data_IF_383730957022
#
_entry.id   IF_383730957022
#
_cell.length_a   1.000
_cell.length_b   1.000
_cell.length_c   1.000
_cell.angle_alpha   90.00
_cell.angle_beta   90.00
_cell.angle_gamma   90.00
#
_symmetry.space_group_name_H-M   'P 1'
#
loop_
_entity.id
_entity.type
_entity.pdbx_description
1 polymer ?
#
# COMPACT_ATOMS: atom_id res chain seq x y z
N UNK A 1 12.04 13.74 6.67
CA UNK A 1 12.53 12.92 6.16
C UNK A 1 13.65 13.12 5.02
N UNK A 2 14.95 12.15 5.47
CA UNK A 2 16.04 12.19 4.94
C UNK A 2 15.70 11.52 3.28
N UNK A 3 15.26 9.97 3.80
CA UNK A 3 14.93 9.10 2.93
C UNK A 3 13.35 9.07 2.56
N UNK A 4 12.74 9.91 1.41
CA UNK A 4 11.35 10.01 0.81
C UNK A 4 10.77 8.43 0.20
N UNK A 5 9.84 8.05 0.64
CA UNK A 5 8.82 7.18 -0.07
C UNK A 5 7.82 8.02 -1.17
N UNK A 6 7.90 7.32 -2.51
CA UNK A 6 7.35 7.60 -3.69
C UNK A 6 6.43 6.76 -4.12
N UNK A 7 5.12 7.34 -4.70
CA UNK A 7 4.03 6.73 -5.43
C UNK A 7 4.40 6.94 -6.71
N UNK A 8 4.56 5.61 -7.66
CA UNK A 8 4.26 5.13 -8.91
C UNK A 8 3.23 4.71 -9.84
N UNK A 9 2.36 5.71 -10.74
CA UNK A 9 1.09 5.65 -10.97
C UNK A 9 1.32 6.01 -12.66
N UNK A 10 1.15 4.88 -13.06
CA UNK A 10 1.33 4.95 -14.99
C UNK A 10 0.30 5.49 -15.33
N UNK A 11 -1.05 6.51 -15.05
CA UNK A 11 -1.71 6.93 -15.73
C UNK A 11 -2.77 6.09 -16.33
N UNK A 12 -3.25 5.21 -16.08
CA UNK A 12 -4.30 4.10 -16.82
C UNK A 12 -3.31 2.87 -17.33
N UNK A 13 -1.89 2.77 -17.87
CA UNK A 13 -1.35 1.70 -18.19
C UNK A 13 -1.12 0.75 -17.44
N UNK A 14 -1.08 -0.37 -17.16
CA UNK A 14 -0.76 -1.50 -16.39
C UNK A 14 0.41 -2.24 -16.59
N UNK A 15 1.12 -2.36 -15.77
CA UNK A 15 2.27 -3.26 -15.88
C UNK A 15 2.45 -4.66 -14.99
N UNK A 16 2.99 -5.40 -15.38
CA UNK A 16 3.65 -6.68 -14.54
C UNK A 16 4.62 -6.14 -13.86
N UNK A 17 4.75 -6.53 -12.37
CA UNK A 17 5.80 -6.89 -11.65
C UNK A 17 6.05 -8.50 -10.90
N UNK A 18 6.79 -8.70 -11.56
CA UNK A 18 7.40 -10.36 -11.24
C UNK A 18 8.06 -10.01 -9.95
N UNK A 19 7.06 -10.97 -9.00
CA UNK A 19 7.55 -11.30 -7.51
C UNK A 19 7.94 -12.64 -7.19
N UNK A 20 7.89 -13.65 -8.40
CA UNK A 20 9.17 -14.55 -8.37
C UNK A 20 9.01 -15.56 -9.48
N UNK A 21 9.63 -16.68 -9.81
CA UNK A 21 9.83 -16.92 -11.17
C UNK A 21 8.47 -17.74 -11.54
N UNK A 22 7.49 -17.91 -10.86
CA UNK A 22 6.42 -18.38 -11.37
C UNK A 22 5.17 -17.41 -11.13
N UNK A 23 5.44 -16.25 -10.20
CA UNK A 23 4.13 -15.09 -9.76
C UNK A 23 4.39 -13.87 -10.53
N UNK A 24 3.25 -13.23 -10.83
CA UNK A 24 3.40 -11.85 -11.99
C UNK A 24 2.11 -11.26 -10.99
N UNK A 25 2.35 -10.42 -11.15
CA UNK A 25 1.26 -8.94 -10.58
C UNK A 25 0.87 -7.94 -11.69
N UNK A 26 -0.68 -7.49 -11.99
CA UNK A 26 -0.61 -6.72 -12.69
C UNK A 26 -1.00 -5.54 -11.75
N UNK A 27 -0.45 -4.14 -11.85
CA UNK A 27 -0.17 -3.14 -11.23
C UNK A 27 -0.75 -2.06 -12.36
N UNK A 28 -1.15 -1.02 -11.86
CA UNK A 28 -1.60 0.40 -12.48
C UNK A 28 -0.58 1.51 -11.68
N UNK A 29 -0.62 0.86 -10.53
CA UNK A 29 0.03 1.80 -9.22
C UNK A 29 0.26 0.76 -8.73
N UNK A 30 1.55 1.90 -7.50
CA UNK A 30 2.13 1.00 -6.59
C UNK A 30 3.27 2.23 -5.86
N UNK A 31 3.45 2.12 -4.66
CA UNK A 31 4.06 2.77 -4.00
C UNK A 31 5.37 1.77 -3.45
N UNK A 32 6.60 2.91 -3.89
CA UNK A 32 8.19 2.56 -2.84
C UNK A 32 8.23 3.02 -1.69
N UNK A 33 7.84 2.01 -0.68
CA UNK A 33 8.22 2.26 0.67
C UNK A 33 9.80 2.05 0.88
N UNK A 34 10.20 3.35 1.92
CA UNK A 34 11.59 3.24 2.19
C UNK A 34 12.00 2.68 3.13
N UNK A 35 10.79 2.38 4.05
CA UNK A 35 10.78 1.73 5.59
C UNK A 35 11.89 2.52 6.77
N UNK A 36 12.14 4.04 6.02
CA UNK A 36 12.86 4.90 6.93
C UNK A 36 12.12 5.39 8.43
N UNK A 37 11.18 4.96 8.64
CA UNK A 37 9.99 5.32 9.76
C UNK A 37 9.37 4.52 10.15
N UNK A 38 9.82 3.07 10.63
CA UNK A 38 9.79 1.80 11.49
C UNK A 38 9.89 2.50 13.33
N UNK A 39 8.67 2.04 13.74
CA UNK A 39 8.66 1.66 15.20
C UNK A 39 9.92 1.01 15.98
N UNK A 40 10.83 1.45 16.78
CA UNK A 40 11.29 0.58 17.04
C UNK A 40 13.08 0.60 16.39
N UNK A 41 13.35 -0.54 16.24
CA UNK A 41 15.03 -0.79 15.65
C UNK A 41 15.07 -0.54 14.06
N UNK A 42 15.24 -0.28 13.04
CA UNK A 42 15.12 -0.07 12.09
C UNK A 42 15.22 -1.43 11.19
N UNK A 43 14.60 -2.39 10.96
CA UNK A 43 14.59 -3.49 10.08
C UNK A 43 14.69 -3.75 8.86
N UNK A 44 13.55 -2.65 8.17
CA UNK A 44 13.59 -2.96 6.95
C UNK A 44 12.92 -3.97 6.36
N UNK A 45 11.98 -4.32 7.09
CA UNK A 45 11.08 -6.02 6.39
C UNK A 45 9.82 -6.02 7.05
N UNK A 46 9.62 -5.38 8.06
CA UNK A 46 7.72 -5.17 8.98
C UNK A 46 6.72 -5.33 7.80
N UNK A 47 6.84 -4.63 6.99
CA UNK A 47 5.69 -4.43 5.97
C UNK A 47 5.52 -5.38 5.14
N UNK A 48 6.83 -6.25 4.27
CA UNK A 48 6.79 -7.22 3.97
C UNK A 48 7.08 -8.90 4.84
N UNK A 49 7.12 -9.06 6.19
CA UNK A 49 6.99 -9.75 6.62
C UNK A 49 5.49 -9.96 7.51
N UNK A 50 4.94 -8.72 7.55
CA UNK A 50 3.44 -8.14 7.60
C UNK A 50 2.32 -9.13 6.73
N UNK A 51 2.87 -8.54 5.03
CA UNK A 51 2.20 -9.10 4.19
C UNK A 51 2.43 -11.19 3.76
N UNK A 52 3.39 -11.46 3.90
CA UNK A 52 3.48 -12.98 3.88
C UNK A 52 2.98 -13.53 4.73
N UNK A 53 2.99 -13.07 6.41
CA UNK A 53 2.18 -13.56 7.00
C UNK A 53 1.10 -13.66 7.45
N UNK A 54 -0.13 -12.53 6.75
CA UNK A 54 -1.41 -12.39 6.18
C UNK A 54 -1.74 -13.75 5.19
N UNK A 55 -0.40 -13.50 4.06
CA UNK A 55 -1.02 -14.18 3.10
C UNK A 55 -1.04 -15.43 3.37
N UNK A 56 -0.29 -16.30 4.66
CA UNK A 56 0.27 -17.37 4.63
C UNK A 56 -1.13 -17.69 5.47
N UNK A 57 -1.61 -16.53 6.09
CA UNK A 57 -2.80 -16.78 7.11
C UNK A 57 -3.88 -17.18 6.18
N UNK A 58 -4.21 -17.13 4.78
CA UNK A 58 -5.35 -16.75 4.19
C UNK A 58 -5.90 -15.84 4.08
N UNK A 59 -5.72 -14.33 4.34
CA UNK A 59 -6.39 -13.49 4.13
C UNK A 59 -6.10 -12.51 3.05
N UNK A 60 -7.25 -12.01 2.41
CA UNK A 60 -6.43 -11.16 1.01
C UNK A 60 -5.60 -10.00 1.78
N UNK A 61 -4.29 -10.06 1.00
CA UNK A 61 -3.45 -9.01 1.20
C UNK A 61 -2.47 -8.93 -0.17
N UNK A 62 -2.08 -7.23 0.56
CA UNK A 62 -1.47 -7.17 -1.25
C UNK A 62 0.33 -7.51 -1.10
N UNK A 63 0.63 -7.31 -2.05
CA UNK A 63 1.95 -7.78 -2.50
C UNK A 63 2.99 -6.78 -2.27
N UNK A 64 4.23 -7.54 -1.97
CA UNK A 64 5.39 -6.54 -1.71
C UNK A 64 6.65 -7.14 -2.33
N UNK A 65 8.00 -6.58 -2.07
CA UNK A 65 9.01 -6.95 -2.96
C UNK A 65 10.02 -6.02 -2.75
N UNK A 66 10.95 -6.44 -1.99
CA UNK A 66 12.68 -5.76 -1.71
C UNK A 66 12.57 -5.46 -3.23
N UNK A 67 13.63 -4.00 -3.38
CA UNK A 67 14.03 -3.34 -4.83
C UNK A 67 15.17 -2.44 -4.64
N UNK A 68 15.87 -2.89 -5.17
CA UNK A 68 17.18 -1.73 -5.41
C UNK A 68 16.30 -0.38 -6.46
N UNK A 69 16.31 0.81 -5.93
CA UNK A 69 15.94 1.78 -6.38
C UNK A 69 17.03 2.58 -7.08
N UNK A 70 17.15 2.43 -8.71
CA UNK A 70 18.31 3.42 -9.47
C UNK A 70 17.13 4.40 -9.78
N UNK A 71 17.85 5.87 -9.93
CA UNK A 71 17.30 6.63 -10.40
C UNK A 71 18.14 7.39 -10.75
N UNK A 72 18.16 7.98 -12.20
CA UNK A 72 19.13 8.73 -13.32
C UNK A 72 20.69 7.83 -13.14
N UNK A 73 20.59 6.55 -13.25
CA UNK A 73 21.82 5.54 -13.47
C UNK A 73 22.70 5.73 -12.00
N UNK A 74 22.10 6.25 -11.17
CA UNK A 74 22.72 5.99 -9.71
C UNK A 74 21.57 5.09 -8.47
N UNK A 75 22.60 4.51 -8.06
CA UNK A 75 22.11 4.40 -6.45
C UNK A 75 21.35 5.26 -5.86
N UNK A 76 19.67 4.79 -5.67
CA UNK A 76 18.77 5.95 -4.71
C UNK A 76 18.79 5.19 -3.65
N UNK A 77 18.84 4.16 -3.22
CA UNK A 77 18.65 3.22 -1.88
C UNK A 77 17.84 1.46 -2.11
N UNK A 78 17.73 0.84 -1.00
CA UNK A 78 16.81 -0.40 -0.79
C UNK A 78 15.30 0.16 -0.66
N UNK A 79 14.53 -0.49 -1.48
CA UNK A 79 13.17 -0.10 -0.97
C UNK A 79 12.05 -1.29 -1.05
N UNK A 80 10.86 -1.20 -0.49
CA UNK A 80 9.93 -2.61 -1.30
C UNK A 80 8.75 -1.67 -2.37
N UNK A 81 8.44 -2.50 -3.16
CA UNK A 81 7.34 -2.55 -4.03
C UNK A 81 6.20 -2.71 -2.94
N UNK A 82 5.00 -2.00 -2.53
CA UNK A 82 3.84 -1.99 -2.31
C UNK A 82 3.10 -2.26 -2.73
N UNK A 83 2.14 -3.38 -3.35
CA UNK A 83 0.95 -3.28 -4.19
C UNK A 83 0.08 -2.10 -4.19
N UNK A 84 -0.73 -1.94 -4.73
CA UNK A 84 -1.89 -1.05 -4.31
C UNK A 84 -2.85 -1.60 -4.18
N UNK A 85 -3.70 -1.06 -3.40
CA UNK A 85 -5.05 -1.77 -2.97
C UNK A 85 -6.12 -1.12 -4.23
N UNK A 86 -6.40 -1.63 -5.22
CA UNK A 86 -7.43 -1.21 -6.34
C UNK A 86 -8.08 -2.31 -6.57
N UNK A 87 -8.62 -1.72 -8.24
CA UNK A 87 -9.08 -2.65 -9.18
C UNK A 87 -8.60 -3.76 -9.69
N UNK A 88 -7.20 -3.90 -9.75
CA UNK A 88 -6.39 -5.26 -9.82
C UNK A 88 -6.17 -5.77 -8.67
N UNK A 89 -6.14 -5.60 -7.60
CA UNK A 89 -5.58 -5.79 -6.47
C UNK A 89 -7.27 -7.03 -5.90
N UNK A 90 -8.07 -6.21 -6.16
CA UNK A 90 -9.52 -6.76 -6.34
C UNK A 90 -9.69 -7.62 -6.83
N UNK A 91 -9.48 -7.95 -7.99
CA UNK A 91 -9.21 -8.96 -9.38
C UNK A 91 -8.47 -10.20 -8.78
N UNK A 92 -7.21 -10.16 -8.24
CA UNK A 92 -6.30 -10.84 -8.12
C UNK A 92 -6.80 -12.08 -6.96
N UNK A 93 -7.21 -11.25 -6.16
CA UNK A 93 -8.07 -11.88 -4.78
C UNK A 93 -9.14 -12.51 -4.97
N UNK A 94 -9.94 -12.76 -6.13
CA UNK A 94 -11.36 -12.59 -6.42
C UNK A 94 -12.60 -11.86 -6.02
N UNK A 95 -12.26 -10.39 -5.86
CA UNK A 95 -13.35 -10.00 -5.62
C UNK A 95 -13.74 -9.21 -7.20
N UNK A 96 -15.04 -8.48 -6.60
CA UNK A 96 -15.35 -7.43 -8.18
C UNK A 96 -14.71 -6.30 -7.86
N UNK A 97 -13.77 -6.51 -8.83
CA UNK A 97 -12.87 -4.90 -9.45
C UNK A 97 -13.52 -3.30 -9.51
N UNK A 98 -14.91 -3.40 -9.90
CA UNK A 98 -15.91 -2.72 -9.50
C UNK A 98 -16.67 -2.03 -8.55
N UNK A 99 -15.82 -3.27 -7.19
CA UNK A 99 -16.40 -2.47 -6.04
C UNK A 99 -15.53 -1.89 -5.07
N UNK A 100 -16.64 -1.07 -4.22
CA UNK A 100 -16.39 0.03 -3.36
C UNK A 100 -15.01 -0.51 -2.17
N UNK A 101 -14.15 0.55 -1.99
CA UNK A 101 -13.03 0.43 -1.42
C UNK A 101 -13.14 1.54 -0.41
N UNK A 102 -13.16 0.88 0.83
CA UNK A 102 -12.82 2.20 2.07
C UNK A 102 -11.28 2.21 2.34
N UNK A 103 -10.66 3.43 2.37
CA UNK A 103 -9.24 3.32 3.64
C UNK A 103 -9.65 3.77 4.97
N UNK A 104 -9.46 2.95 5.86
CA UNK A 104 -9.38 3.14 7.12
C UNK A 104 -8.11 4.42 6.74
N UNK A 105 -8.74 5.60 7.84
CA UNK A 105 -7.91 6.44 8.17
C UNK A 105 -7.12 6.03 10.00
N UNK A 106 -6.00 5.93 9.43
CA UNK A 106 -5.17 5.12 11.01
C UNK A 106 -4.69 6.27 12.32
N UNK A 107 -4.63 6.39 13.41
CA UNK A 107 -4.14 7.17 14.22
C UNK A 107 -5.55 7.49 15.29
N UNK A 108 -5.23 8.92 16.14
CA UNK A 108 -6.36 8.85 17.05
C UNK A 108 -7.79 9.36 16.28
N UNK A 109 -7.61 9.45 15.56
CA UNK A 109 -8.69 9.96 14.59
C UNK A 109 -9.17 8.98 13.51
N UNK A 110 -9.26 7.76 14.07
CA UNK A 110 -9.87 6.70 12.95
C UNK A 110 -11.31 6.57 12.49
N UNK A 111 -11.62 6.60 11.24
CA UNK A 111 -13.25 6.57 10.79
C UNK A 111 -13.63 4.82 11.06
N UNK A 112 -12.52 4.25 11.24
CA UNK A 112 -13.43 2.71 12.33
C UNK A 112 -13.77 2.89 13.39
N UNK A 113 -13.41 3.87 14.30
CA UNK A 113 -13.56 3.97 15.94
C UNK A 113 -14.97 4.62 16.39
N UNK A 114 -15.78 3.74 16.94
CA UNK A 114 -17.30 5.18 16.70
C UNK A 114 -16.76 5.78 17.66
N UNK A 115 -15.79 5.93 18.82
CA UNK A 115 -15.56 6.98 19.68
C UNK A 115 -15.21 7.89 19.77
N UNK A 116 -14.94 8.52 18.12
CA UNK A 116 -13.86 9.64 17.62
C UNK A 116 -15.31 10.62 17.59
N UNK A 117 -14.80 11.61 18.42
CA UNK A 117 -15.63 13.12 18.37
C UNK A 117 -15.43 13.25 16.36
N UNK A 118 -16.82 14.12 16.36
CA UNK A 118 -17.03 14.21 15.02
C UNK A 118 -15.98 15.47 14.51
N UNK A 119 -15.83 16.32 15.08
CA UNK A 119 -15.03 17.39 15.06
C UNK A 119 -13.56 17.10 15.07
N UNK A 120 -13.17 15.85 15.28
CA UNK A 120 -12.13 15.44 14.73
C UNK A 120 -12.01 14.60 13.46
N UNK A 121 -12.98 14.53 13.03
CA UNK A 121 -13.34 13.90 12.03
C UNK A 121 -13.54 14.75 10.68
N UNK A 122 -13.66 15.93 10.76
CA UNK A 122 -13.74 17.12 10.12
C UNK A 122 -12.89 16.58 8.71
N UNK A 123 -11.49 16.70 9.02
CA UNK A 123 -9.92 16.37 8.16
C UNK A 123 -10.61 15.52 7.02
N UNK A 124 -10.99 14.42 7.41
CA UNK A 124 -11.95 13.13 6.80
C UNK A 124 -12.43 13.18 6.18
N UNK A 125 -13.41 13.56 6.50
CA UNK A 125 -14.91 13.58 5.64
C UNK A 125 -14.97 14.90 5.07
N UNK A 126 -13.77 16.22 4.61
CA UNK A 126 -13.80 17.50 4.10
C UNK A 126 -13.76 16.86 2.47
N UNK A 127 -13.64 16.04 1.95
CA UNK A 127 -13.92 15.93 0.52
C UNK A 127 -14.72 14.87 0.29
N UNK A 128 -16.05 14.80 -0.28
CA UNK A 128 -16.61 13.73 -1.20
C UNK A 128 -17.44 12.48 -0.21
N UNK A 129 -16.96 12.05 0.55
CA UNK A 129 -17.13 11.27 1.17
C UNK A 129 -18.12 11.38 2.64
N UNK A 130 -18.87 12.00 1.67
CA UNK A 130 -20.69 12.20 2.84
C UNK A 130 -21.02 10.62 2.98
N UNK A 131 -20.93 9.69 3.87
CA UNK A 131 -21.83 8.78 3.96
C UNK A 131 -23.30 9.57 3.64
N UNK A 132 -24.24 8.67 2.47
CA UNK A 132 -25.67 8.62 2.45
C UNK A 132 -25.79 7.64 3.45
#
# INVERSE_FOLDING_TARGET
>A
WPKKKFKVDFKGANFKIRLSETEEIDVEEFNLQSHWEEPGEETFMRENIASDFFKEAGLPVFETLHVELVQNGQFYGLYSIVEQIDGNFLKRVGYNPKGQLYKAFSGTASNLNERVPERLMDKVYRRGNKVA
#
